data_IF_169886033871
#
_entry.id   IF_169886033871
#
_cell.length_a   1.000
_cell.length_b   1.000
_cell.length_c   1.000
_cell.angle_alpha   90.00
_cell.angle_beta   90.00
_cell.angle_gamma   90.00
#
_symmetry.space_group_name_H-M   'P 1'
#
loop_
_entity.id
_entity.type
_entity.pdbx_description
1 polymer ?
#
# COMPACT_ATOMS: atom_id res chain seq x y z
N UNK A 1 14.68 -6.54 -5.04
CA UNK A 1 12.73 -6.55 -5.79
C UNK A 1 12.12 -5.61 -5.63
N UNK A 2 10.89 -5.39 -6.13
CA UNK A 2 9.91 -4.57 -6.33
C UNK A 2 9.35 -4.57 -4.78
N UNK A 3 8.83 -5.57 -4.07
CA UNK A 3 8.12 -5.70 -2.81
C UNK A 3 8.94 -6.02 -1.60
N UNK A 4 10.60 -6.23 -1.85
CA UNK A 4 11.53 -6.25 -0.77
C UNK A 4 11.58 -7.75 -0.47
N UNK A 5 11.50 -8.45 0.93
CA UNK A 5 11.36 -9.90 1.46
C UNK A 5 10.30 -9.65 2.27
N UNK A 6 9.34 -8.93 2.04
CA UNK A 6 7.99 -9.25 2.81
C UNK A 6 6.77 -10.93 2.80
N UNK A 7 5.83 -10.82 2.72
CA UNK A 7 5.10 -12.14 2.78
C UNK A 7 5.22 -13.05 1.40
N UNK A 8 4.40 -12.16 1.09
CA UNK A 8 4.80 -12.30 -1.05
C UNK A 8 6.17 -13.12 -1.40
N UNK A 9 7.43 -12.74 -1.14
CA UNK A 9 8.52 -13.07 -1.75
C UNK A 9 9.49 -14.07 -0.58
N UNK A 10 8.96 -13.88 0.38
CA UNK A 10 10.02 -14.52 1.78
C UNK A 10 9.73 -16.07 1.63
N UNK A 11 10.73 -16.65 1.88
CA UNK A 11 10.42 -18.18 2.13
C UNK A 11 11.06 -18.97 3.51
N UNK A 12 10.41 -20.06 3.54
CA UNK A 12 11.00 -20.66 5.18
C UNK A 12 10.37 -20.57 6.34
N UNK A 13 11.31 -19.67 7.42
CA UNK A 13 10.92 -19.61 8.76
C UNK A 13 10.34 -18.26 8.81
N UNK A 14 10.87 -17.11 7.59
CA UNK A 14 10.66 -15.89 7.86
C UNK A 14 9.32 -15.85 7.35
N UNK A 15 8.78 -16.54 6.32
CA UNK A 15 7.66 -16.95 5.98
C UNK A 15 6.41 -16.90 6.49
N UNK A 16 6.80 -18.26 7.54
CA UNK A 16 6.28 -18.41 8.42
C UNK A 16 5.94 -17.69 9.63
N UNK A 17 6.89 -17.22 10.29
CA UNK A 17 6.81 -15.58 11.16
C UNK A 17 6.12 -14.77 10.49
N UNK A 18 6.34 -14.67 8.91
CA UNK A 18 5.31 -12.74 8.34
C UNK A 18 3.66 -13.18 8.55
N UNK A 19 3.18 -14.59 7.88
CA UNK A 19 2.07 -15.29 7.88
C UNK A 19 1.60 -15.43 9.20
N UNK A 20 2.21 -15.86 9.76
CA UNK A 20 1.42 -15.90 11.69
C UNK A 20 1.27 -14.58 12.01
N UNK A 21 2.40 -13.30 11.94
CA UNK A 21 2.28 -11.92 12.36
C UNK A 21 1.04 -11.44 11.65
N UNK A 22 0.74 -11.44 10.67
CA UNK A 22 0.06 -10.67 9.52
C UNK A 22 -1.70 -11.24 9.98
N UNK A 23 -1.78 -12.36 9.45
CA UNK A 23 -3.52 -12.94 9.60
C UNK A 23 -4.65 -12.89 10.73
N UNK A 24 -4.00 -11.83 11.69
CA UNK A 24 -5.26 -11.53 12.44
C UNK A 24 -5.00 -10.81 12.14
N UNK A 25 -5.18 -9.77 11.30
CA UNK A 25 -5.84 -8.63 10.67
C UNK A 25 -6.45 -8.71 9.71
N UNK A 26 -6.76 -9.88 8.94
CA UNK A 26 -7.68 -10.03 8.29
C UNK A 26 -8.91 -10.97 8.54
N UNK A 27 -9.07 -11.01 10.23
CA UNK A 27 -10.05 -11.61 11.07
C UNK A 27 -11.51 -10.79 10.10
N UNK A 28 -12.52 -11.36 10.53
CA UNK A 28 -13.96 -10.78 9.93
C UNK A 28 -14.35 -9.49 10.54
N UNK A 29 -13.95 -9.83 11.96
CA UNK A 29 -14.68 -8.42 12.94
C UNK A 29 -13.62 -7.32 12.45
N UNK A 30 -12.43 -7.47 12.01
CA UNK A 30 -11.53 -6.33 11.34
C UNK A 30 -12.11 -6.24 9.59
N UNK A 31 -12.48 -7.13 8.99
CA UNK A 31 -13.21 -6.91 7.41
C UNK A 31 -14.45 -6.15 7.55
N UNK A 32 -15.28 -6.58 8.82
CA UNK A 32 -16.26 -5.86 9.01
C UNK A 32 -16.28 -3.87 8.91
N UNK A 33 -15.11 -3.83 9.46
CA UNK A 33 -14.42 -2.64 9.58
C UNK A 33 -14.36 -1.75 8.37
N UNK A 34 -14.08 -2.55 7.56
CA UNK A 34 -13.98 -2.17 6.10
C UNK A 34 -14.98 -1.63 5.56
N UNK A 35 -16.69 -2.03 5.67
CA UNK A 35 -17.40 -1.70 4.65
C UNK A 35 -17.51 -0.41 4.64
N UNK A 36 -17.71 0.53 5.77
CA UNK A 36 -17.55 1.91 5.49
C UNK A 36 -16.52 2.80 5.00
N UNK A 37 -15.31 2.11 4.79
CA UNK A 37 -14.35 2.83 3.58
C UNK A 37 -14.86 2.43 2.11
N UNK A 38 -15.30 1.17 2.22
CA UNK A 38 -15.78 0.81 1.05
C UNK A 38 -16.52 1.91 0.39
N UNK A 39 -18.09 1.59 1.12
CA UNK A 39 -19.17 2.72 1.11
C UNK A 39 -18.50 3.88 0.41
N UNK A 40 -17.86 4.35 1.34
CA UNK A 40 -17.31 6.19 0.81
C UNK A 40 -17.04 6.36 -0.45
N UNK A 41 -15.75 5.34 -0.42
CA UNK A 41 -14.90 5.14 -1.73
C UNK A 41 -15.82 5.05 -2.87
N UNK A 42 -16.45 4.23 -2.43
CA UNK A 42 -17.69 4.03 -4.10
C UNK A 42 -18.46 5.39 -4.04
N UNK A 43 -19.12 6.04 -3.05
CA UNK A 43 -19.80 7.15 -3.39
C UNK A 43 -18.54 8.31 -4.36
N UNK A 44 -17.40 8.04 -3.75
CA UNK A 44 -16.96 9.11 -4.81
C UNK A 44 -16.67 9.07 -5.89
N UNK A 45 -16.74 7.83 -6.43
CA UNK A 45 -16.25 7.26 -7.42
C UNK A 45 -17.77 7.01 -8.35
N UNK A 46 -18.88 7.36 -7.61
CA UNK A 46 -20.12 7.61 -8.38
C UNK A 46 -20.28 8.85 -8.96
N UNK A 47 -19.69 10.09 -7.89
CA UNK A 47 -19.47 11.17 -8.03
C UNK A 47 -18.83 11.27 -9.61
N UNK A 48 -17.27 10.86 -9.61
CA UNK A 48 -16.73 10.82 -11.13
C UNK A 48 -17.49 10.47 -12.19
N UNK A 49 -18.04 9.22 -12.10
CA UNK A 49 -18.67 8.63 -13.17
C UNK A 49 -19.68 9.08 -13.64
N UNK A 50 -20.48 10.05 -12.78
CA UNK A 50 -21.58 11.10 -13.04
C UNK A 50 -21.26 12.27 -13.65
N UNK A 51 -20.04 12.80 -13.44
CA UNK A 51 -19.19 13.82 -14.31
C UNK A 51 -19.04 13.18 -15.58
N UNK A 52 -18.76 12.12 -16.00
CA UNK A 52 -18.59 11.72 -17.20
C UNK A 52 -18.92 11.35 -18.41
N UNK A 53 -20.58 11.20 -17.34
CA UNK A 53 -21.95 10.57 -17.47
C UNK A 53 -22.83 12.12 -18.78
N UNK A 54 -22.51 13.21 -17.34
CA UNK A 54 -22.74 14.56 -17.90
C UNK A 54 -22.34 15.12 -19.21
N UNK A 55 -20.71 14.68 -19.51
CA UNK A 55 -19.83 15.52 -20.46
C UNK A 55 -20.21 14.79 -21.68
N UNK A 56 -20.71 13.54 -21.51
CA UNK A 56 -20.66 12.04 -22.59
C UNK A 56 -19.27 11.76 -23.12
N UNK A 57 -18.59 11.79 -22.21
CA UNK A 57 -17.21 11.38 -22.78
C UNK A 57 -16.51 9.91 -21.75
N UNK A 58 -15.80 9.10 -22.81
CA UNK A 58 -15.61 7.78 -22.42
C UNK A 58 -14.48 7.87 -21.49
N UNK A 59 -13.92 6.90 -20.89
CA UNK A 59 -13.37 6.48 -19.56
C UNK A 59 -12.49 5.40 -19.74
N UNK A 60 -11.60 5.01 -19.30
CA UNK A 60 -10.38 4.09 -19.11
C UNK A 60 -11.45 3.18 -17.57
N UNK A 61 -12.01 2.07 -17.52
CA UNK A 61 -12.79 1.53 -16.19
C UNK A 61 -11.70 0.77 -16.06
N UNK A 62 -10.49 0.19 -16.14
CA UNK A 62 -9.81 -0.68 -15.60
C UNK A 62 -8.99 0.41 -14.59
N UNK A 63 -8.28 1.87 -14.71
CA UNK A 63 -7.87 2.73 -14.13
C UNK A 63 -8.64 3.04 -13.25
N UNK A 64 -10.11 3.00 -13.28
CA UNK A 64 -10.68 3.87 -12.64
C UNK A 64 -10.76 2.53 -11.29
N UNK A 65 -11.12 1.54 -11.53
CA UNK A 65 -11.20 0.40 -10.74
C UNK A 65 -9.99 -0.03 -9.85
N UNK A 66 -8.76 0.57 -10.35
CA UNK A 66 -7.10 0.39 -9.91
C UNK A 66 -7.16 1.12 -8.75
N UNK A 67 -7.41 2.77 -9.09
CA UNK A 67 -7.88 4.07 -7.85
C UNK A 67 -8.88 3.59 -7.06
N UNK A 68 -9.57 3.16 -6.95
CA UNK A 68 -11.12 3.02 -6.32
C UNK A 68 -9.98 1.83 -5.34
N UNK A 69 -9.78 0.57 -6.07
CA UNK A 69 -9.44 0.01 -5.35
C UNK A 69 -8.05 0.10 -4.39
N UNK A 70 -7.02 0.68 -4.77
CA UNK A 70 -5.78 1.42 -4.02
C UNK A 70 -6.69 2.18 -2.94
N UNK A 71 -7.23 3.26 -3.25
CA UNK A 71 -7.89 3.94 -2.19
C UNK A 71 -8.54 3.15 -1.04
N UNK A 72 -9.16 2.15 -1.22
CA UNK A 72 -9.66 1.30 -0.36
C UNK A 72 -8.80 0.52 0.30
N UNK A 73 -7.87 -0.31 0.28
CA UNK A 73 -6.28 -0.70 0.74
C UNK A 73 -5.35 -0.04 1.31
N UNK A 74 -5.20 1.73 0.75
CA UNK A 74 -4.42 2.25 1.71
C UNK A 74 -5.59 2.87 3.20
N UNK A 75 -6.52 3.00 2.95
CA UNK A 75 -7.14 3.17 4.09
C UNK A 75 -7.50 2.34 4.69
N UNK A 76 -8.29 0.77 4.44
CA UNK A 76 -8.27 0.13 5.53
C UNK A 76 -7.15 -0.77 6.00
N UNK A 77 -5.95 -0.74 5.46
CA UNK A 77 -4.52 -1.25 5.74
C UNK A 77 -3.58 -0.13 6.32
N UNK A 78 -3.32 0.65 6.10
CA UNK A 78 -2.19 1.88 6.27
C UNK A 78 -3.17 2.68 6.90
N UNK A 79 -4.17 2.77 6.95
CA UNK A 79 -4.94 3.94 7.84
C UNK A 79 -4.66 5.51 7.35
N UNK A 80 -4.12 5.41 5.98
CA UNK A 80 -3.80 6.99 5.02
C UNK A 80 -5.33 6.90 4.04
N UNK A 81 -6.05 8.03 4.24
CA UNK A 81 -6.88 8.31 3.55
C UNK A 81 -6.40 8.59 2.02
N UNK A 82 -7.02 8.22 0.92
CA UNK A 82 -6.33 8.30 0.20
C UNK A 82 -8.02 9.12 -0.59
N UNK A 83 -7.73 10.41 -1.36
CA UNK A 83 -9.20 10.94 -1.41
C UNK A 83 -9.50 11.08 -3.23
N UNK A 84 -9.99 10.17 -3.89
CA UNK A 84 -10.74 9.88 -5.44
C UNK A 84 -10.86 11.03 -6.21
N UNK A 85 -11.15 12.16 -5.83
CA UNK A 85 -11.40 13.85 -6.36
C UNK A 85 -10.58 14.58 -6.09
N UNK A 86 -9.03 14.38 -5.04
CA UNK A 86 -8.30 15.67 -5.47
C UNK A 86 -6.54 15.14 -6.30
N UNK A 87 -6.36 15.78 -6.76
CA UNK A 87 -5.19 15.18 -7.94
C UNK A 87 -3.77 15.16 -7.39
N UNK A 88 -3.36 15.69 -6.27
CA UNK A 88 -2.73 16.59 -6.12
C UNK A 88 -1.10 15.55 -5.06
N UNK A 89 -1.49 14.58 -4.41
CA UNK A 89 -0.93 14.01 -3.85
C UNK A 89 -1.18 12.10 -3.90
N UNK A 90 -2.48 12.29 -4.06
CA UNK A 90 -2.66 10.32 -4.37
C UNK A 90 -2.45 9.87 -5.64
N UNK A 91 -2.58 11.22 -6.80
CA UNK A 91 -2.76 10.61 -8.10
C UNK A 91 -0.60 10.18 -8.16
N UNK A 92 -0.02 10.56 -7.64
CA UNK A 92 1.67 9.93 -7.83
C UNK A 92 1.96 8.74 -7.50
N UNK A 93 1.17 8.65 -6.16
CA UNK A 93 1.26 6.88 -5.62
C UNK A 93 1.25 5.82 -6.74
N UNK A 94 -0.65 6.10 -7.14
CA UNK A 94 -0.91 5.24 -8.25
C UNK A 94 -0.47 5.39 -9.72
N UNK A 95 0.40 6.26 -9.59
CA UNK A 95 1.00 6.20 -11.17
C UNK A 95 2.21 5.72 -11.11
N UNK A 96 2.96 5.93 -9.63
CA UNK A 96 3.75 5.22 -9.41
C UNK A 96 4.26 3.89 -9.38
N UNK A 97 2.98 2.94 -9.04
CA UNK A 97 2.70 1.77 -8.77
C UNK A 97 2.57 1.19 -9.93
N UNK A 98 1.69 1.99 -10.48
CA UNK A 98 1.10 1.39 -12.25
C UNK A 98 2.76 1.06 -13.08
N UNK A 99 3.52 1.83 -12.97
CA UNK A 99 4.40 2.45 -13.57
C UNK A 99 5.75 1.05 -13.04
N UNK A 100 5.59 1.05 -11.95
CA UNK A 100 6.36 -0.05 -11.35
C UNK A 100 6.07 -1.25 -11.77
N UNK A 101 4.87 -1.84 -11.86
CA UNK A 101 4.38 -3.09 -12.11
C UNK A 101 4.32 -3.03 -13.68
N UNK A 102 3.98 -2.22 -14.80
CA UNK A 102 4.57 -2.28 -16.24
C UNK A 102 5.93 -2.55 -16.61
N UNK A 103 6.58 -2.07 -15.49
CA UNK A 103 8.67 -2.37 -15.91
C UNK A 103 9.05 -3.74 -15.48
N UNK A 104 7.85 -4.47 -14.14
CA UNK A 104 8.30 -5.51 -13.68
C UNK A 104 7.69 -6.46 -14.64
N UNK A 105 6.46 -6.65 -15.17
CA UNK A 105 5.91 -7.05 -16.29
C UNK A 105 7.05 -7.15 -17.70
N UNK A 106 7.26 -5.94 -18.30
CA UNK A 106 8.13 -6.07 -19.08
C UNK A 106 9.63 -7.25 -19.33
N UNK A 107 10.21 -6.99 -17.74
CA UNK A 107 11.47 -7.40 -17.12
C UNK A 107 10.96 -9.18 -17.21
N UNK A 108 9.35 -9.36 -16.73
CA UNK A 108 9.36 -11.04 -16.57
C UNK A 108 9.58 -11.55 -18.03
N UNK A 109 9.28 -11.30 -18.71
CA UNK A 109 9.57 -11.48 -20.49
C UNK A 109 10.79 -11.79 -21.25
N UNK A 110 11.51 -10.80 -20.06
CA UNK A 110 12.99 -10.90 -20.93
C UNK A 110 14.17 -11.33 -19.84
N UNK A 111 14.60 -12.78 -20.02
CA UNK A 111 15.41 -13.73 -18.90
C UNK A 111 16.45 -12.64 -18.65
N UNK A 112 17.18 -12.32 -20.10
CA UNK A 112 18.59 -11.55 -20.16
C UNK A 112 18.70 -10.35 -18.72
N UNK A 113 17.31 -9.66 -18.78
CA UNK A 113 17.32 -8.64 -18.07
C UNK A 113 17.24 -9.14 -16.33
N UNK A 114 17.04 -10.53 -16.27
CA UNK A 114 17.13 -11.02 -14.21
C UNK A 114 17.68 -10.42 -13.74
N UNK A 115 18.87 -10.28 -14.40
CA UNK A 115 20.45 -10.06 -13.56
C UNK A 115 20.20 -8.45 -13.48
N UNK A 116 20.32 -8.43 -11.63
CA UNK A 116 19.95 -6.99 -11.56
C UNK A 116 21.16 -5.91 -11.92
N UNK A 117 22.38 -6.54 -12.12
CA UNK A 117 23.50 -5.55 -12.51
C UNK A 117 23.38 -5.32 -13.84
N UNK A 118 23.03 -6.21 -14.91
CA UNK A 118 22.28 -5.68 -16.27
C UNK A 118 21.12 -4.99 -16.15
N UNK A 119 20.36 -5.23 -15.37
CA UNK A 119 19.20 -4.76 -15.50
C UNK A 119 19.67 -2.87 -14.94
N UNK A 120 19.95 -2.85 -14.38
CA UNK A 120 20.30 -1.20 -13.49
C UNK A 120 21.34 -0.03 -14.40
N UNK A 121 21.59 -1.17 -15.45
CA UNK A 121 22.44 -0.26 -16.68
C UNK A 121 21.61 0.27 -17.60
N UNK A 122 20.36 -0.77 -17.80
CA UNK A 122 19.27 -0.26 -18.88
C UNK A 122 18.61 0.96 -18.13
N UNK A 123 18.07 1.45 -19.27
CA UNK A 123 16.57 2.80 -19.14
C UNK A 123 15.54 2.71 -18.33
N UNK A 124 15.51 1.36 -18.62
CA UNK A 124 13.69 0.57 -17.93
C UNK A 124 14.47 0.54 -16.07
N UNK A 125 15.76 -0.08 -16.42
CA UNK A 125 16.26 -0.11 -14.95
C UNK A 125 16.50 1.12 -14.03
N UNK A 126 17.14 1.69 -14.73
CA UNK A 126 17.38 3.24 -13.80
C UNK A 126 15.91 3.95 -13.44
N UNK A 127 15.02 3.56 -14.40
CA UNK A 127 13.63 4.01 -13.92
C UNK A 127 12.61 3.07 -12.91
N UNK A 128 12.92 2.01 -13.06
CA UNK A 128 12.12 1.23 -12.09
C UNK A 128 13.03 1.34 -10.61
N UNK A 129 14.39 1.45 -10.59
CA UNK A 129 15.23 1.40 -9.24
C UNK A 129 14.36 3.09 -8.48
N UNK A 130 14.40 3.59 -9.64
CA UNK A 130 13.95 5.48 -8.91
C UNK A 130 12.73 5.42 -8.25
N UNK A 131 11.71 4.39 -9.17
CA UNK A 131 10.11 4.48 -8.74
C UNK A 131 10.13 3.51 -7.88
N UNK A 132 11.02 2.50 -7.50
CA UNK A 132 11.13 1.59 -6.52
C UNK A 132 11.24 2.55 -5.36
N UNK A 133 12.23 3.39 -5.11
CA UNK A 133 12.61 3.68 -4.01
C UNK A 133 11.80 5.04 -3.58
N UNK A 134 11.62 5.85 -4.44
CA UNK A 134 10.13 6.37 -4.25
C UNK A 134 8.94 5.98 -3.64
N UNK A 135 8.59 4.82 -4.12
CA UNK A 135 7.40 4.01 -3.09
C UNK A 135 7.62 3.80 -2.30
N UNK A 136 9.13 3.02 -1.49
CA UNK A 136 9.71 3.31 -0.49
C UNK A 136 9.45 3.80 0.52
N UNK A 137 10.22 5.21 -0.33
CA UNK A 137 9.92 6.19 0.94
C UNK A 137 8.72 7.06 0.98
N UNK A 138 7.84 7.06 0.28
CA UNK A 138 5.91 7.46 0.41
C UNK A 138 5.69 6.33 1.69
N UNK A 139 5.62 5.33 1.77
CA UNK A 139 5.68 4.00 2.33
C UNK A 139 5.94 4.32 4.02
N UNK A 140 7.20 4.90 3.78
CA UNK A 140 7.97 4.99 5.24
C UNK A 140 7.77 6.15 5.70
N UNK A 141 7.26 7.19 5.07
CA UNK A 141 6.45 8.49 5.28
C UNK A 141 4.97 8.58 6.07
N UNK A 142 4.59 6.99 5.73
CA UNK A 142 3.06 6.76 6.48
C UNK A 142 3.32 5.76 7.11
N UNK A 143 4.38 5.28 7.80
CA UNK A 143 4.68 4.41 8.75
C UNK A 143 4.97 5.37 9.90
N UNK A 144 6.07 6.16 9.55
CA UNK A 144 6.05 7.49 10.40
C UNK A 144 5.58 8.24 11.09
N UNK A 145 4.43 8.64 10.11
CA UNK A 145 3.18 9.16 10.45
C UNK A 145 1.86 8.29 11.41
N UNK A 146 1.88 6.95 11.19
CA UNK A 146 1.20 6.31 11.91
C UNK A 146 2.07 6.14 13.86
N UNK A 147 3.13 6.22 13.05
CA UNK A 147 4.25 5.79 14.70
C UNK A 147 3.75 7.14 15.49
N UNK A 148 3.53 8.36 15.17
CA UNK A 148 3.50 9.82 15.73
C UNK A 148 2.42 9.84 15.66
N UNK A 149 1.01 9.31 15.54
CA UNK A 149 -0.28 9.53 15.71
C UNK A 149 0.06 8.48 16.31
N UNK A 150 0.53 7.66 17.16
CA UNK A 150 0.31 6.64 18.06
C UNK A 150 0.70 6.64 19.16
N UNK A 151 1.80 7.79 19.14
CA UNK A 151 2.72 8.25 20.06
C UNK A 151 1.75 9.59 20.79
N UNK A 152 1.25 10.41 20.27
CA UNK A 152 0.10 11.03 20.78
C UNK A 152 -1.51 10.79 21.26
N UNK A 153 -1.76 9.31 20.75
CA UNK A 153 -2.72 8.96 21.37
C UNK A 153 -2.42 8.52 22.53
N UNK A 154 -0.98 7.55 22.65
CA UNK A 154 -0.49 6.94 24.34
C UNK A 154 -0.77 8.46 25.04
N UNK A 155 -0.85 9.46 25.45
CA UNK A 155 -0.67 10.65 25.70
C UNK A 155 -2.13 10.59 27.05
N UNK A 156 -2.99 10.53 25.95
CA UNK A 156 -4.14 10.76 25.96
C UNK A 156 -4.99 9.44 26.45
N UNK A 157 -5.23 9.53 27.85
CA UNK A 157 -5.76 8.28 28.54
C UNK A 157 -8.02 8.08 28.18
N UNK A 158 -7.72 8.92 27.44
CA UNK A 158 -9.78 9.15 27.40
C UNK A 158 -9.89 8.25 26.39
N UNK A 159 -8.61 7.94 25.00
CA UNK A 159 -9.37 7.09 24.15
C UNK A 159 -9.06 5.99 23.55
N UNK A 160 -8.98 5.34 24.74
CA UNK A 160 -8.81 4.14 24.88
C UNK A 160 -9.90 2.50 24.89
N UNK A 161 -10.74 3.37 23.62
CA UNK A 161 -11.43 2.18 23.29
C UNK A 161 -10.82 0.93 22.53
N UNK A 162 -10.53 -0.59 22.57
CA UNK A 162 -10.46 -1.39 21.82
C UNK A 162 -10.43 -0.74 20.57
N UNK A 163 -10.20 -0.25 19.42
CA UNK A 163 -9.56 0.07 17.92
C UNK A 163 -9.62 -1.74 17.36
N UNK A 164 -10.31 -2.10 16.44
CA UNK A 164 -9.67 -2.64 15.56
C UNK A 164 -8.44 -2.87 15.31
N UNK A 165 -7.31 -3.34 15.30
CA UNK A 165 -5.89 -3.41 15.25
C UNK A 165 -5.84 -3.94 13.39
N UNK A 166 -5.49 -2.36 13.03
CA UNK A 166 -5.39 -3.05 10.97
C UNK A 166 -4.45 -3.59 10.74
N UNK A 167 -3.95 -3.87 9.55
CA UNK A 167 -2.71 -4.50 9.02
C UNK A 167 -1.28 -3.69 9.71
N UNK A 168 -0.97 -2.23 9.49
CA UNK A 168 -0.50 -1.46 10.35
C UNK A 168 -0.19 -1.69 11.59
N UNK A 169 -1.39 -1.49 11.86
CA UNK A 169 -1.50 -1.61 13.55
C UNK A 169 -0.48 -2.90 14.14
N UNK A 170 -0.88 -4.36 13.43
CA UNK A 170 -0.41 -5.17 14.29
C UNK A 170 1.60 -5.22 13.61
N UNK A 171 1.81 -4.84 12.37
CA UNK A 171 2.99 -4.49 12.49
C UNK A 171 3.81 -4.03 13.36
N UNK A 172 3.45 -2.83 13.55
CA UNK A 172 3.62 -1.45 14.39
C UNK A 172 3.64 -2.59 16.07
N UNK A 173 3.09 -3.26 16.44
CA UNK A 173 3.19 -4.10 17.35
C UNK A 173 3.96 -4.69 17.64
N UNK A 174 4.31 -5.51 16.57
CA UNK A 174 5.49 -6.72 16.55
C UNK A 174 6.81 -5.55 16.10
N UNK A 175 7.21 -4.57 15.81
CA UNK A 175 7.97 -3.34 15.73
C UNK A 175 8.71 -3.40 17.20
N UNK A 176 7.38 -3.08 17.78
CA UNK A 176 7.99 -2.79 19.36
C UNK A 176 8.22 -3.74 20.15
N UNK A 177 8.13 -4.41 20.18
CA UNK A 177 8.32 -6.37 20.57
C UNK A 177 9.38 -6.64 20.18
N UNK A 178 10.73 -5.95 19.00
CA UNK A 178 11.18 -6.59 18.04
C UNK A 178 11.56 -7.60 17.32
N UNK A 179 9.97 -8.18 17.27
CA UNK A 179 9.93 -9.47 16.12
C UNK A 179 10.61 -8.59 14.68
N UNK A 180 9.97 -7.54 14.26
CA UNK A 180 10.47 -6.97 12.86
C UNK A 180 11.40 -5.82 13.18
N UNK A 181 12.16 -5.64 12.21
CA UNK A 181 12.74 -4.46 12.33
C UNK A 181 12.05 -3.28 10.71
N UNK A 182 12.51 -2.38 10.58
CA UNK A 182 11.39 -1.04 10.07
C UNK A 182 11.75 -1.10 8.50
N UNK A 183 12.59 -1.57 8.36
CA UNK A 183 12.56 -2.55 6.50
C UNK A 183 12.21 -3.30 6.63
N UNK A 184 11.98 -4.43 7.60
CA UNK A 184 10.68 -5.26 7.49
C UNK A 184 9.35 -5.05 6.95
N UNK A 185 8.85 -3.95 7.50
CA UNK A 185 7.76 -3.81 7.81
C UNK A 185 7.51 -2.27 6.34
N UNK A 186 8.38 -1.76 6.32
CA UNK A 186 8.22 -1.33 4.52
C UNK A 186 8.36 -2.47 3.63
N UNK A 187 9.27 -3.40 3.74
CA UNK A 187 8.81 -4.77 2.62
C UNK A 187 7.43 -5.40 3.04
N UNK A 188 6.57 -5.15 3.99
CA UNK A 188 5.73 -5.72 4.30
C UNK A 188 4.18 -5.10 3.72
N UNK A 189 4.71 -3.68 3.79
CA UNK A 189 3.82 -2.56 3.44
C UNK A 189 4.08 -2.04 1.75
N UNK A 190 4.73 -1.97 1.39
CA UNK A 190 5.16 -1.98 -0.32
C UNK A 190 4.79 -2.93 -1.12
#
# INVERSE_FOLDING_TARGET
ALLGDGLVLSYGDLWKQRRRLITPAFHFDILNGFLPVMERCSKELIQILGKHACEETSFNAINMGTKLTMAVICETSMGYKISLTKESHDSDFNSLFGNATNLVSKRVYRPWLMNDFIYSLTQDGKTFFSQRDALRNWVTSIIEERIRFRKNEAGDQSLRQPKRKIVIDVLLDAYEKGEIGIEGMVDEVT
#
